data_IF_877390117262
#
_entry.id   IF_877390117262
#
_cell.length_a   1.000
_cell.length_b   1.000
_cell.length_c   1.000
_cell.angle_alpha   90.00
_cell.angle_beta   90.00
_cell.angle_gamma   90.00
#
_symmetry.space_group_name_H-M   'P 1'
#
loop_
_entity.id
_entity.type
_entity.pdbx_description
1 polymer ?
#
# COMPACT_ATOMS: atom_id res chain seq x y z
N UNK A 1 -51.46 95.45 14.49
CA UNK A 1 -51.64 94.97 15.79
C UNK A 1 -50.70 93.42 15.61
N UNK A 2 -49.13 93.34 15.22
CA UNK A 2 -48.50 93.13 16.37
C UNK A 2 -48.55 91.68 17.42
N UNK A 3 -47.53 91.30 17.24
CA UNK A 3 -46.53 89.85 18.33
C UNK A 3 -46.99 88.75 17.40
N UNK A 4 -46.45 87.42 18.27
CA UNK A 4 -44.60 87.72 17.96
C UNK A 4 -44.68 85.89 18.10
N UNK A 5 -43.55 85.36 17.41
CA UNK A 5 -42.86 83.92 17.88
C UNK A 5 -42.65 83.43 19.23
N UNK A 6 -42.54 81.89 19.55
CA UNK A 6 -42.00 81.06 20.46
C UNK A 6 -41.73 81.16 21.39
N UNK A 7 -41.90 79.78 22.69
CA UNK A 7 -41.13 78.68 22.24
C UNK A 7 -42.26 77.22 23.02
N UNK A 8 -41.79 76.35 22.58
CA UNK A 8 -40.50 75.12 22.88
C UNK A 8 -40.77 75.33 24.71
N UNK A 9 -40.76 73.44 24.88
CA UNK A 9 -40.23 73.04 26.07
C UNK A 9 -40.94 71.27 26.25
N UNK A 10 -39.69 70.74 25.15
CA UNK A 10 -40.23 69.23 25.36
C UNK A 10 -38.94 68.35 26.06
N UNK A 11 -39.75 68.00 27.64
CA UNK A 11 -38.51 67.79 28.47
C UNK A 11 -38.42 66.31 27.92
N UNK A 12 -37.19 65.60 27.88
CA UNK A 12 -37.01 64.07 28.08
C UNK A 12 -37.29 63.35 28.87
N UNK A 13 -37.75 62.29 28.50
CA UNK A 13 -37.68 60.88 29.60
C UNK A 13 -37.01 59.77 28.79
N UNK A 14 -35.90 59.88 29.68
CA UNK A 14 -34.58 58.95 29.09
C UNK A 14 -35.13 57.58 29.84
N UNK A 15 -35.97 56.54 29.31
CA UNK A 15 -36.16 55.25 29.68
C UNK A 15 -35.04 54.42 29.11
N UNK A 16 -34.30 53.52 29.50
CA UNK A 16 -33.59 52.84 29.46
C UNK A 16 -33.73 51.24 29.23
N UNK A 17 -34.17 51.10 27.56
CA UNK A 17 -34.49 49.75 27.43
C UNK A 17 -33.05 48.84 27.75
N UNK A 18 -32.88 48.19 28.44
CA UNK A 18 -32.43 47.23 28.14
C UNK A 18 -32.28 46.08 27.12
N UNK A 19 -31.35 46.00 26.14
CA UNK A 19 -31.05 45.24 25.50
C UNK A 19 -30.49 43.78 25.30
N UNK A 20 -31.63 42.97 26.08
CA UNK A 20 -30.80 41.84 26.55
C UNK A 20 -29.83 41.04 25.12
N UNK A 21 -29.02 41.25 24.96
CA UNK A 21 -28.19 40.62 23.81
C UNK A 21 -27.88 39.37 23.97
N UNK A 22 -28.89 38.63 23.75
CA UNK A 22 -28.64 36.78 24.07
C UNK A 22 -27.47 37.11 22.92
N UNK A 23 -25.87 36.66 23.87
CA UNK A 23 -24.98 36.46 22.97
C UNK A 23 -25.46 34.64 22.46
N UNK A 24 -25.58 34.91 20.63
CA UNK A 24 -25.78 33.46 19.99
C UNK A 24 -24.00 33.32 20.30
N UNK A 25 -23.83 32.16 21.38
CA UNK A 25 -22.72 30.99 21.18
C UNK A 25 -22.36 30.14 20.08
N UNK A 26 -22.11 31.16 19.10
CA UNK A 26 -21.26 30.56 17.94
C UNK A 26 -20.40 29.70 18.00
N UNK A 27 -21.21 28.32 18.86
CA UNK A 27 -20.13 27.08 18.82
C UNK A 27 -19.03 27.42 17.48
N UNK A 28 -17.92 27.77 17.66
CA UNK A 28 -16.87 27.49 16.55
C UNK A 28 -17.12 25.74 16.72
N UNK A 29 -17.60 24.91 15.12
CA UNK A 29 -17.94 23.96 15.17
C UNK A 29 -16.38 23.50 14.87
N UNK A 30 -15.95 22.53 15.72
CA UNK A 30 -14.35 22.29 15.91
C UNK A 30 -14.19 21.73 14.69
N UNK A 31 -13.13 22.13 13.70
CA UNK A 31 -13.18 21.38 11.97
C UNK A 31 -12.38 19.92 12.62
N UNK A 32 -13.43 19.15 12.52
CA UNK A 32 -13.02 17.71 12.95
C UNK A 32 -11.64 17.54 11.80
N UNK A 33 -10.61 17.49 12.45
CA UNK A 33 -9.36 17.56 11.81
C UNK A 33 -9.03 16.09 11.91
N UNK A 34 -8.96 14.97 10.86
CA UNK A 34 -8.33 13.78 10.64
C UNK A 34 -7.09 13.97 10.96
N UNK A 35 -6.48 13.10 11.61
CA UNK A 35 -5.03 13.09 11.53
C UNK A 35 -4.41 11.64 11.45
N UNK A 36 -5.03 10.57 11.21
CA UNK A 36 -4.44 9.57 10.90
C UNK A 36 -5.74 8.49 10.72
N UNK A 37 -5.54 7.27 9.96
CA UNK A 37 -6.81 6.34 10.13
C UNK A 37 -6.30 5.07 10.73
N UNK A 38 -6.32 3.65 11.14
CA UNK A 38 -6.36 2.63 11.49
C UNK A 38 -7.50 1.37 10.67
N UNK A 39 -6.64 0.49 10.69
CA UNK A 39 -7.18 -0.87 10.41
C UNK A 39 -7.19 -2.16 11.52
N UNK A 40 -8.52 -2.28 11.89
CA UNK A 40 -8.25 -3.08 12.94
C UNK A 40 -9.69 -4.84 12.26
N UNK A 41 -8.72 -5.87 12.46
CA UNK A 41 -9.09 -7.06 12.39
C UNK A 41 -8.74 -8.22 13.60
N UNK A 42 -9.65 -8.90 13.36
CA UNK A 42 -9.76 -10.37 14.87
C UNK A 42 -8.49 -11.06 14.32
N UNK A 43 -8.10 -11.22 13.17
CA UNK A 43 -7.16 -12.01 12.81
C UNK A 43 -6.19 -11.51 12.07
N UNK A 44 -4.99 -11.56 12.28
CA UNK A 44 -3.82 -11.82 11.08
C UNK A 44 -3.61 -12.86 10.38
N UNK A 45 -4.11 -14.08 10.42
CA UNK A 45 -4.21 -14.82 9.08
C UNK A 45 -5.60 -14.95 9.00
N UNK A 46 -5.93 -15.82 7.47
CA UNK A 46 -7.02 -16.31 7.24
C UNK A 46 -6.42 -17.10 6.15
N UNK A 47 -7.94 -18.22 5.76
CA UNK A 47 -7.32 -18.65 4.54
C UNK A 47 -7.98 -18.05 3.12
N UNK A 48 -7.22 -18.68 2.08
CA UNK A 48 -7.44 -18.35 0.91
C UNK A 48 -8.81 -18.16 0.52
N UNK A 49 -9.39 -16.81 -0.15
CA UNK A 49 -11.23 -17.27 -0.38
C UNK A 49 -11.86 -17.15 0.80
N UNK A 50 -10.98 -17.00 1.96
CA UNK A 50 -12.19 -17.00 3.31
C UNK A 50 -12.60 -15.15 3.48
N UNK A 51 -13.58 -14.88 3.81
CA UNK A 51 -14.20 -13.54 4.32
C UNK A 51 -13.64 -12.97 5.57
N UNK A 52 -12.90 -11.82 5.37
CA UNK A 52 -12.18 -11.34 6.28
C UNK A 52 -12.89 -9.73 6.59
N UNK A 53 -13.63 -9.40 7.60
CA UNK A 53 -14.10 -8.84 8.51
C UNK A 53 -13.64 -7.82 9.19
N UNK A 54 -13.82 -6.99 9.57
CA UNK A 54 -12.76 -5.84 10.53
C UNK A 54 -13.20 -4.53 9.92
N UNK A 55 -12.74 -3.30 10.78
CA UNK A 55 -13.41 -2.12 11.31
C UNK A 55 -11.75 -1.44 10.16
N UNK A 56 -12.30 -0.35 9.72
CA UNK A 56 -11.59 0.98 9.43
C UNK A 56 -11.61 2.38 10.64
N UNK A 57 -11.19 2.63 11.26
CA UNK A 57 -11.65 3.98 12.10
C UNK A 57 -10.17 5.02 12.23
N UNK A 58 -11.16 6.38 12.24
CA UNK A 58 -10.59 7.86 11.71
C UNK A 58 -10.33 8.50 13.22
N UNK A 59 -9.35 9.24 13.91
CA UNK A 59 -8.52 9.26 14.55
C UNK A 59 -7.97 10.79 14.61
N UNK A 60 -8.34 11.31 15.65
CA UNK A 60 -7.73 13.01 15.16
C UNK A 60 -6.31 12.93 16.11
N UNK A 61 -5.83 14.17 15.78
CA UNK A 61 -4.31 14.18 16.75
C UNK A 61 -4.20 13.86 17.99
N UNK A 62 -5.30 13.98 18.78
CA UNK A 62 -4.94 13.48 20.07
C UNK A 62 -4.67 12.28 20.31
N UNK A 63 -5.84 11.36 19.22
CA UNK A 63 -6.01 9.49 19.16
C UNK A 63 -7.32 9.67 19.66
N UNK A 64 -8.00 10.34 19.39
CA UNK A 64 -9.67 10.16 19.83
C UNK A 64 -10.30 9.79 18.40
N UNK A 65 -11.50 9.41 18.47
CA UNK A 65 -12.32 8.61 17.10
C UNK A 65 -12.64 10.17 16.86
N UNK A 66 -12.44 9.92 15.34
CA UNK A 66 -12.55 11.60 14.84
C UNK A 66 -14.39 11.47 14.18
N UNK A 67 -15.44 12.17 14.76
CA UNK A 67 -16.86 11.81 14.42
C UNK A 67 -17.24 12.13 13.42
N UNK A 68 -16.52 11.64 12.24
CA UNK A 68 -16.70 11.93 10.81
C UNK A 68 -18.05 10.50 10.31
N UNK A 69 -18.73 11.42 9.66
CA UNK A 69 -19.91 10.57 9.04
C UNK A 69 -19.94 10.91 7.50
N UNK A 70 -20.42 10.07 6.46
CA UNK A 70 -20.52 10.18 4.97
C UNK A 70 -19.41 10.17 4.36
N UNK A 71 -18.08 9.89 4.83
CA UNK A 71 -16.83 9.87 3.89
C UNK A 71 -16.63 8.12 3.66
N UNK A 72 -16.36 8.00 2.40
CA UNK A 72 -16.06 7.11 2.13
C UNK A 72 -14.79 6.17 1.93
N UNK A 73 -14.58 5.21 2.81
CA UNK A 73 -13.04 4.26 2.85
C UNK A 73 -12.94 3.81 1.40
N UNK A 74 -11.76 3.65 1.37
CA UNK A 74 -11.70 2.47 0.22
C UNK A 74 -10.40 1.12 0.67
N UNK A 75 -10.86 -0.20 1.05
CA UNK A 75 -10.44 -1.16 1.36
C UNK A 75 -9.50 -1.87 0.27
N UNK A 76 -8.26 -2.42 0.25
CA UNK A 76 -7.66 -3.19 -1.06
C UNK A 76 -6.78 -4.04 -0.15
N UNK A 77 -5.87 -4.73 -1.01
CA UNK A 77 -4.36 -5.13 -1.15
C UNK A 77 -3.44 -4.63 -1.92
N UNK A 78 -2.50 -3.92 -0.96
CA UNK A 78 -1.24 -2.87 -1.71
C UNK A 78 -0.25 -4.12 -1.99
N UNK A 79 -0.66 -5.43 -2.28
CA UNK A 79 0.18 -6.08 -2.67
C UNK A 79 -0.16 -6.90 -3.88
N UNK A 80 0.66 -6.66 -5.03
CA UNK A 80 0.15 -7.07 -6.45
C UNK A 80 0.24 -8.72 -6.07
N UNK A 81 -1.27 -9.31 -7.19
CA UNK A 81 -0.89 -10.85 -7.72
C UNK A 81 -2.24 -11.44 -6.51
N UNK A 82 -2.82 -10.48 -5.65
CA UNK A 82 -3.06 -11.18 -4.96
C UNK A 82 -4.56 -10.46 -5.32
N UNK A 83 -6.18 -11.32 -5.69
CA UNK A 83 -6.74 -10.57 -6.08
C UNK A 83 -8.23 -10.70 -4.28
N UNK A 84 -8.50 -9.56 -4.65
CA UNK A 84 -9.84 -8.82 -3.48
C UNK A 84 -11.28 -8.78 -3.97
N UNK A 85 -11.79 -9.71 -3.32
CA UNK A 85 -13.44 -9.51 -3.44
C UNK A 85 -14.17 -8.80 -1.96
N UNK A 86 -15.36 -8.39 -2.68
CA UNK A 86 -16.31 -8.23 -1.90
C UNK A 86 -16.15 -6.47 -1.93
N UNK A 87 -16.86 -6.06 -0.34
CA UNK A 87 -17.05 -4.41 -0.26
C UNK A 87 -15.88 -3.79 0.39
N UNK A 88 -15.24 -3.61 -1.17
CA UNK A 88 -14.23 -2.81 -0.94
C UNK A 88 -13.80 -1.27 -0.64
N UNK A 89 -15.55 -0.61 -0.31
CA UNK A 89 -16.13 0.46 -0.58
C UNK A 89 -17.02 0.60 0.96
N UNK A 90 -16.19 1.30 1.98
CA UNK A 90 -17.57 1.58 3.37
C UNK A 90 -17.72 3.04 3.51
N UNK A 91 -18.90 3.04 3.94
CA UNK A 91 -19.04 4.68 4.41
C UNK A 91 -18.67 4.41 5.97
N UNK A 92 -17.70 5.70 6.38
CA UNK A 92 -17.71 6.43 7.90
C UNK A 92 -19.10 6.69 8.38
N UNK A 93 -19.38 6.23 9.90
CA UNK A 93 -20.46 6.22 10.50
C UNK A 93 -19.16 6.72 11.98
N UNK A 94 -19.84 7.87 12.27
CA UNK A 94 -18.91 8.19 13.82
C UNK A 94 -17.36 7.82 13.61
N UNK A 95 -16.79 7.94 12.78
CA UNK A 95 -15.89 7.33 12.69
C UNK A 95 -15.00 6.30 12.18
N UNK A 96 -16.02 5.27 12.26
CA UNK A 96 -15.72 3.99 12.03
C UNK A 96 -16.65 3.41 10.71
N UNK A 97 -15.78 2.65 9.29
CA UNK A 97 -16.38 1.91 8.44
C UNK A 97 -16.32 0.43 8.88
N UNK A 98 -17.02 -0.25 8.83
CA UNK A 98 -17.07 -1.95 8.38
C UNK A 98 -16.82 -2.24 7.33
N UNK A 99 -16.19 -3.16 7.06
CA UNK A 99 -15.49 -3.71 5.91
C UNK A 99 -15.71 -5.41 5.77
N UNK A 100 -16.58 -6.18 4.81
CA UNK A 100 -16.14 -7.34 4.89
C UNK A 100 -15.34 -7.67 3.38
N UNK A 101 -14.24 -8.18 3.09
CA UNK A 101 -13.79 -8.83 1.72
C UNK A 101 -12.96 -10.18 1.86
N UNK A 102 -13.27 -10.57 0.81
CA UNK A 102 -12.16 -11.99 0.62
C UNK A 102 -11.01 -11.62 -0.66
N UNK A 103 -9.84 -12.05 0.33
CA UNK A 103 -8.62 -12.20 -0.50
C UNK A 103 -8.08 -13.76 -0.60
N UNK A 104 -7.69 -13.77 -2.12
CA UNK A 104 -7.49 -14.92 -2.89
C UNK A 104 -5.95 -14.89 -3.35
N UNK A 105 -4.76 -16.08 -2.65
CA UNK A 105 -3.49 -16.14 -3.32
C UNK A 105 -3.63 -17.50 -4.01
N UNK A 106 -2.49 -17.61 -4.70
CA UNK A 106 -2.20 -18.84 -5.31
C UNK A 106 -1.49 -19.63 -4.30
N UNK A 107 -0.54 -19.03 -3.43
CA UNK A 107 0.16 -19.91 -2.40
C UNK A 107 -0.31 -18.97 -0.97
N UNK A 108 0.07 -19.64 -0.48
CA UNK A 108 0.55 -18.99 1.50
C UNK A 108 1.66 -17.85 0.68
N UNK A 109 0.88 -16.26 1.21
CA UNK A 109 1.07 -15.27 0.99
C UNK A 109 1.41 -14.11 2.69
N UNK A 110 1.96 -13.04 3.04
CA UNK A 110 1.80 -12.42 2.98
C UNK A 110 1.42 -11.21 1.92
N UNK A 111 -0.03 -10.87 2.66
CA UNK A 111 -0.28 -9.23 1.64
C UNK A 111 -0.35 -8.17 2.54
N UNK A 112 -0.29 -6.48 1.87
CA UNK A 112 -0.54 -5.72 2.54
C UNK A 112 -1.98 -5.14 2.76
N UNK A 113 -2.63 -5.76 3.31
CA UNK A 113 -4.13 -5.12 3.41
C UNK A 113 -4.29 -3.09 4.12
N UNK A 114 -4.67 -2.80 3.24
CA UNK A 114 -4.84 -1.11 3.02
C UNK A 114 -6.23 -0.57 2.82
N UNK A 115 -6.14 0.39 3.90
CA UNK A 115 -7.36 1.38 4.06
C UNK A 115 -6.86 3.02 3.68
N UNK A 116 -7.58 3.75 2.41
CA UNK A 116 -7.38 5.05 1.77
C UNK A 116 -8.80 5.70 2.17
N UNK A 117 -8.62 6.72 3.01
CA UNK A 117 -9.65 7.80 3.28
C UNK A 117 -9.33 9.34 2.52
N UNK A 118 -9.92 9.54 1.89
CA UNK A 118 -10.02 10.84 1.16
C UNK A 118 -10.76 11.75 2.44
N UNK A 119 -10.27 13.33 2.46
CA UNK A 119 -10.76 14.40 3.72
C UNK A 119 -10.65 15.86 3.21
N UNK A 120 -11.31 16.28 2.75
CA UNK A 120 -10.55 17.55 2.49
C UNK A 120 -9.85 16.89 1.18
N UNK A 121 -8.86 17.67 1.11
CA UNK A 121 -7.77 17.84 -0.48
C UNK A 121 -6.45 16.71 0.19
N UNK A 122 -6.78 16.23 1.56
CA UNK A 122 -5.96 14.97 2.07
C UNK A 122 -6.68 13.55 2.22
N UNK A 123 -5.22 13.05 1.82
CA UNK A 123 -5.08 11.36 1.72
C UNK A 123 -4.48 10.50 2.91
N UNK A 124 -5.36 10.01 3.56
CA UNK A 124 -4.34 9.20 4.69
C UNK A 124 -4.90 7.25 4.26
N UNK A 125 -3.62 6.97 4.50
CA UNK A 125 -3.58 5.52 4.36
C UNK A 125 -3.42 4.97 5.43
N UNK A 126 -3.41 3.44 5.71
CA UNK A 126 -2.79 2.55 6.49
C UNK A 126 -2.68 1.27 5.66
N UNK A 127 -1.89 0.76 6.45
CA UNK A 127 -1.16 -0.68 5.57
C UNK A 127 -1.37 -1.53 7.04
N UNK A 128 -1.66 -2.82 6.77
CA UNK A 128 -1.32 -4.11 7.97
C UNK A 128 -1.49 -5.22 7.39
N UNK A 129 0.31 -5.66 7.71
CA UNK A 129 0.78 -7.21 7.03
C UNK A 129 -0.52 -7.96 7.77
N UNK A 130 -1.06 -8.78 6.47
CA UNK A 130 -1.89 -10.33 6.74
C UNK A 130 -1.28 -11.71 6.10
N UNK A 131 -1.51 -12.31 6.85
CA UNK A 131 -1.15 -13.78 6.03
C UNK A 131 -2.52 -14.24 5.32
N UNK A 132 -2.33 -14.72 4.47
CA UNK A 132 -3.40 -15.53 3.29
C UNK A 132 -2.85 -17.02 3.43
N UNK A 133 -3.18 -18.30 3.64
CA UNK A 133 -2.87 -19.53 3.90
C UNK A 133 -3.53 -20.05 2.59
N UNK A 134 -2.32 -21.27 2.31
CA UNK A 134 -3.27 -21.29 0.79
C UNK A 134 -2.97 -23.22 1.22
N UNK A 135 -3.83 -23.44 1.43
CA UNK A 135 -3.24 -25.41 1.48
C UNK A 135 -2.98 -26.04 0.06
N UNK A 136 -3.33 -25.11 -0.83
CA UNK A 136 -3.65 -25.79 -2.00
C UNK A 136 -2.15 -25.82 -2.56
N UNK A 137 -2.04 -24.50 -2.26
CA UNK A 137 -0.30 -24.39 -2.90
C UNK A 137 0.68 -24.90 -2.15
N UNK A 138 1.70 -25.10 -3.00
CA UNK A 138 3.75 -25.16 -1.78
C UNK A 138 3.93 -24.13 -1.06
N UNK A 139 3.65 -24.65 0.16
CA UNK A 139 3.92 -23.78 1.30
C UNK A 139 5.83 -23.75 1.31
N UNK A 140 6.27 -22.71 0.21
CA UNK A 140 7.74 -22.79 -0.09
C UNK A 140 7.75 -20.83 -0.24
N UNK A 141 8.81 -20.66 0.23
CA UNK A 141 9.27 -18.61 0.15
C UNK A 141 9.56 -18.75 -0.91
N UNK A 142 9.66 -18.12 -1.89
CA UNK A 142 10.14 -17.38 -3.31
C UNK A 142 10.92 -16.35 -3.03
N UNK A 143 10.29 -15.27 -1.70
CA UNK A 143 11.32 -13.97 -1.75
C UNK A 143 12.66 -13.79 -1.63
N UNK A 144 13.27 -14.59 -1.49
CA UNK A 144 15.09 -14.73 -1.42
C UNK A 144 15.48 -14.78 -3.04
N UNK A 145 14.62 -14.83 -3.98
CA UNK A 145 14.86 -15.25 -5.85
C UNK A 145 14.41 -13.71 -5.97
N UNK A 146 13.99 -13.07 -4.90
CA UNK A 146 13.35 -11.63 -5.63
C UNK A 146 14.46 -10.15 -4.87
N UNK A 147 14.70 -10.85 -3.63
CA UNK A 147 15.32 -9.55 -2.72
C UNK A 147 16.55 -9.43 -3.75
N UNK A 148 17.19 -7.93 -3.55
CA UNK A 148 18.24 -7.33 -4.13
C UNK A 148 18.44 -5.87 -4.21
N UNK A 149 19.89 -5.40 -5.10
CA UNK A 149 19.18 -4.29 -5.38
C UNK A 149 19.76 -4.29 -6.85
N UNK A 150 19.17 -3.46 -7.63
CA UNK A 150 18.67 -3.61 -9.24
C UNK A 150 18.65 -2.26 -10.20
N UNK A 151 19.81 -2.05 -10.56
CA UNK A 151 20.24 -0.99 -11.68
C UNK A 151 18.91 -0.51 -12.86
N UNK A 152 18.33 0.09 -12.52
CA UNK A 152 17.01 0.28 -13.96
C UNK A 152 17.76 0.97 -15.02
N UNK A 153 17.74 -0.26 -16.08
CA UNK A 153 17.99 0.25 -17.35
C UNK A 153 16.86 1.02 -18.24
N UNK A 154 17.50 2.02 -19.24
CA UNK A 154 16.91 2.73 -20.11
C UNK A 154 15.67 1.82 -20.94
N UNK A 155 14.34 2.69 -20.96
CA UNK A 155 13.51 1.49 -21.61
C UNK A 155 11.86 1.99 -21.66
N UNK A 156 11.76 2.43 -20.33
CA UNK A 156 10.52 3.01 -20.08
C UNK A 156 10.06 4.28 -20.38
N UNK A 157 9.30 5.11 -21.15
CA UNK A 157 9.03 6.16 -21.36
C UNK A 157 8.27 7.54 -20.86
N UNK A 158 9.61 8.14 -19.66
CA UNK A 158 9.17 9.26 -18.85
C UNK A 158 8.08 10.44 -19.55
N UNK A 159 8.05 10.36 -20.86
CA UNK A 159 7.11 12.01 -21.67
C UNK A 159 5.66 11.13 -21.32
N UNK A 160 5.20 9.99 -20.88
CA UNK A 160 3.99 9.04 -20.89
C UNK A 160 3.56 8.20 -19.56
N UNK A 161 5.22 7.92 -19.13
CA UNK A 161 4.82 7.25 -17.79
C UNK A 161 5.47 7.80 -16.66
N UNK A 162 5.15 7.31 -15.06
CA UNK A 162 6.15 7.41 -14.25
C UNK A 162 6.84 6.10 -13.84
N UNK A 163 8.32 6.55 -14.81
CA UNK A 163 9.44 5.55 -14.78
C UNK A 163 10.08 5.03 -13.22
N UNK A 164 10.81 4.23 -12.95
CA UNK A 164 11.71 3.81 -12.22
C UNK A 164 12.88 4.41 -12.72
N UNK A 165 13.56 4.81 -11.87
CA UNK A 165 15.06 5.86 -12.04
C UNK A 165 16.26 4.99 -11.17
N UNK A 166 17.20 5.01 -11.66
CA UNK A 166 18.22 4.78 -10.98
C UNK A 166 18.52 3.45 -10.29
N UNK A 167 18.44 3.53 -8.97
CA UNK A 167 18.44 1.95 -8.12
C UNK A 167 17.47 1.63 -7.46
N UNK A 168 16.68 0.35 -7.52
CA UNK A 168 15.39 -0.04 -6.85
C UNK A 168 15.87 -1.30 -5.99
N UNK A 169 15.32 -0.91 -4.46
CA UNK A 169 16.15 -1.93 -3.51
C UNK A 169 14.80 -2.79 -3.31
N UNK A 170 15.09 -4.15 -3.33
CA UNK A 170 13.94 -5.01 -3.07
C UNK A 170 14.35 -5.86 -2.13
N UNK A 171 13.44 -5.74 -0.69
CA UNK A 171 14.00 -5.93 0.22
C UNK A 171 12.38 -7.07 0.59
N UNK A 172 13.06 -8.08 1.93
CA UNK A 172 11.85 -9.21 2.36
C UNK A 172 10.84 -8.51 3.16
N UNK A 173 9.36 -8.04 2.98
CA UNK A 173 8.41 -7.59 3.77
C UNK A 173 7.82 -8.91 4.66
N UNK A 174 7.70 -10.15 3.92
CA UNK A 174 6.73 -11.06 4.54
C UNK A 174 7.01 -12.13 3.95
N UNK A 175 6.19 -13.03 4.06
CA UNK A 175 6.29 -14.83 3.16
C UNK A 175 5.65 -14.33 1.85
N UNK A 176 6.55 -14.81 0.81
CA UNK A 176 6.36 -14.53 -0.57
C UNK A 176 6.51 -13.12 -0.76
N UNK A 177 6.55 -11.59 -0.51
CA UNK A 177 6.05 -10.56 0.05
C UNK A 177 7.20 -9.88 -0.25
N UNK A 178 7.40 -8.87 -0.98
CA UNK A 178 8.39 -7.88 -1.43
C UNK A 178 8.82 -7.05 -1.43
N UNK A 179 9.06 -5.73 -0.85
CA UNK A 179 8.90 -4.60 -0.69
C UNK A 179 10.27 -3.98 -1.63
N UNK A 180 9.67 -2.93 -2.71
CA UNK A 180 9.88 -2.25 -3.70
C UNK A 180 10.32 -0.88 -3.21
N UNK A 181 11.63 -0.79 -3.15
CA UNK A 181 12.04 1.06 -3.03
C UNK A 181 12.89 1.80 -4.55
N UNK A 182 11.99 2.66 -4.49
CA UNK A 182 12.99 3.33 -5.94
C UNK A 182 12.65 4.88 -6.23
N UNK A 183 13.89 5.78 -7.10
CA UNK A 183 13.28 6.43 -7.34
C UNK A 183 12.48 6.70 -8.67
N UNK A 184 11.51 7.66 -9.02
CA UNK A 184 10.78 7.57 -10.21
C UNK A 184 10.98 9.24 -10.86
N UNK A 185 10.87 8.98 -12.12
CA UNK A 185 10.94 10.43 -13.05
C UNK A 185 9.73 10.03 -14.33
N UNK A 186 9.83 11.45 -14.74
CA UNK A 186 8.28 11.79 -15.70
C UNK A 186 7.18 11.81 -15.57
N UNK A 187 6.25 11.61 -15.75
CA UNK A 187 4.47 11.75 -15.61
C UNK A 187 4.38 11.31 -14.50
N UNK A 188 5.16 11.35 -12.83
CA UNK A 188 4.77 10.67 -11.58
C UNK A 188 4.10 11.75 -11.03
N UNK A 189 3.30 12.92 -11.07
CA UNK A 189 2.75 13.93 -10.64
C UNK A 189 3.31 14.86 -9.52
N UNK A 190 5.00 15.01 -9.93
CA UNK A 190 5.47 15.60 -8.51
C UNK A 190 6.30 14.73 -7.68
N UNK A 191 5.93 13.48 -7.50
CA UNK A 191 6.83 12.73 -7.00
C UNK A 191 7.66 11.95 -7.21
N UNK A 192 9.09 11.91 -6.69
CA UNK A 192 10.57 11.87 -6.90
C UNK A 192 10.66 10.01 -6.34
N UNK A 193 10.16 9.39 -5.39
CA UNK A 193 10.55 8.41 -4.50
C UNK A 193 9.17 7.68 -5.08
N UNK A 194 8.68 6.28 -4.93
CA UNK A 194 8.16 5.33 -4.55
C UNK A 194 8.19 4.10 -3.85
N UNK A 195 6.88 3.65 -3.12
CA UNK A 195 7.15 2.38 -2.46
C UNK A 195 5.82 1.60 -2.95
N UNK A 196 6.50 0.22 -3.26
CA UNK A 196 4.99 -0.86 -3.54
C UNK A 196 5.29 -2.01 -3.13
N UNK A 197 4.39 -2.88 -3.26
CA UNK A 197 4.52 -4.49 -2.46
C UNK A 197 4.55 -5.10 -3.54
N UNK A 198 4.96 -6.71 -3.69
CA UNK A 198 4.78 -7.38 -4.50
C UNK A 198 4.70 -8.47 -3.65
N UNK A 199 3.14 -9.10 -3.93
CA UNK A 199 2.74 -9.91 -3.22
C UNK A 199 2.53 -11.31 -3.87
N UNK A 200 1.99 -12.70 -3.57
CA UNK A 200 1.60 -14.29 -3.79
C UNK A 200 2.67 -14.17 -5.27
N UNK A 201 3.94 -14.11 -4.77
CA UNK A 201 5.10 -14.45 -5.62
C UNK A 201 5.13 -15.94 -5.48
N UNK A 202 4.38 -16.52 -6.48
CA UNK A 202 4.78 -17.94 -6.86
C UNK A 202 5.57 -18.63 -7.42
N UNK A 203 6.50 -18.47 -8.12
CA UNK A 203 7.74 -18.67 -9.11
C UNK A 203 8.64 -17.87 -9.22
N UNK A 204 10.09 -18.54 -9.66
CA UNK A 204 11.24 -18.17 -9.52
C UNK A 204 11.30 -17.18 -10.66
N UNK A 205 10.78 -17.21 -11.48
CA UNK A 205 11.20 -16.61 -12.98
C UNK A 205 10.06 -15.98 -13.16
N UNK A 206 9.07 -16.04 -12.85
CA UNK A 206 7.64 -14.91 -13.45
C UNK A 206 6.72 -14.78 -12.35
N UNK A 207 6.41 -13.02 -12.15
CA UNK A 207 5.38 -12.67 -11.36
C UNK A 207 4.44 -12.07 -12.33
N UNK A 208 3.07 -12.60 -11.67
CA UNK A 208 1.69 -11.70 -12.26
C UNK A 208 1.71 -11.01 -11.06
N UNK A 209 0.64 -9.20 -11.48
CA UNK A 209 0.32 -8.22 -10.82
C UNK A 209 -0.28 -6.96 -11.23
N UNK A 210 -0.78 -6.32 -10.83
CA UNK A 210 -0.75 -5.29 -10.56
C UNK A 210 -0.61 -3.60 -10.20
N UNK A 211 0.39 -2.75 -10.91
CA UNK A 211 0.86 -1.37 -10.31
C UNK A 211 -0.31 -0.41 -9.86
N UNK A 212 -1.16 -0.29 -9.31
CA UNK A 212 -2.34 0.21 -9.71
C UNK A 212 -3.33 -0.13 -10.75
N UNK A 213 -3.67 0.63 -11.14
CA UNK A 213 -4.84 -0.38 -12.44
C UNK A 213 -4.12 -1.03 -13.40
N UNK A 214 -2.94 -0.79 -13.40
CA UNK A 214 -2.07 -1.57 -14.87
C UNK A 214 -1.66 -2.73 -14.11
N UNK A 215 -2.29 -4.17 -15.34
CA UNK A 215 -1.59 -5.33 -15.20
C UNK A 215 -0.29 -4.77 -15.78
N UNK A 216 0.60 -6.29 -15.04
CA UNK A 216 1.98 -6.22 -14.84
C UNK A 216 2.44 -7.83 -15.09
N UNK A 217 3.83 -8.07 -15.45
CA UNK A 217 4.28 -9.09 -15.99
C UNK A 217 5.98 -8.90 -15.66
N UNK A 218 6.56 -9.66 -14.40
CA UNK A 218 7.93 -9.65 -14.43
C UNK A 218 8.61 -10.80 -14.56
N UNK A 219 9.63 -10.40 -15.25
CA UNK A 219 10.27 -12.08 -15.62
C UNK A 219 11.50 -11.65 -15.60
N UNK A 220 12.31 -12.90 -14.85
CA UNK A 220 13.57 -12.81 -14.15
C UNK A 220 14.52 -13.73 -15.11
N UNK A 221 15.63 -13.48 -15.94
CA UNK A 221 16.62 -14.12 -16.84
C UNK A 221 18.00 -14.11 -16.44
N UNK A 222 18.16 -14.86 -15.44
CA UNK A 222 19.92 -15.07 -14.64
C UNK A 222 19.84 -13.73 -13.82
N UNK A 223 20.44 -12.37 -14.26
CA UNK A 223 20.76 -10.96 -13.08
C UNK A 223 19.62 -10.46 -13.94
N UNK A 224 19.11 -10.27 -14.73
CA UNK A 224 17.91 -9.16 -15.51
C UNK A 224 16.57 -9.54 -14.90
N UNK A 225 15.77 -8.48 -14.52
CA UNK A 225 14.72 -8.31 -14.54
C UNK A 225 14.08 -7.33 -15.93
N UNK A 226 12.71 -8.06 -16.46
CA UNK A 226 12.38 -7.18 -16.94
C UNK A 226 10.82 -7.18 -17.13
N UNK A 227 10.39 -6.04 -16.72
CA UNK A 227 9.00 -5.68 -16.02
C UNK A 227 8.67 -5.22 -17.81
N UNK A 228 7.46 -6.20 -18.01
CA UNK A 228 6.12 -5.25 -19.29
C UNK A 228 4.78 -5.10 -18.76
N UNK A 229 4.48 -3.65 -18.70
CA UNK A 229 3.12 -3.10 -18.43
C UNK A 229 2.11 -3.41 -19.79
N UNK A 230 1.12 -4.31 -19.63
CA UNK A 230 0.81 -4.88 -20.17
C UNK A 230 -0.70 -4.21 -20.98
N UNK A 231 -0.53 -2.98 -20.54
CA UNK A 231 -1.87 -2.22 -20.36
C UNK A 231 -1.52 -1.00 -21.42
N UNK A 232 -0.08 -0.50 -21.28
CA UNK A 232 0.80 0.31 -21.83
C UNK A 232 1.99 0.22 -22.22
N UNK A 233 2.75 -0.66 -23.12
CA UNK A 233 4.27 -1.19 -23.47
C UNK A 233 4.85 -0.10 -22.88
N UNK A 234 4.40 0.76 -23.71
CA UNK A 234 5.62 2.52 -23.63
C UNK A 234 6.10 1.99 -21.56
N UNK A 235 5.35 2.13 -21.01
CA UNK A 235 5.55 1.85 -19.67
C UNK A 235 6.48 0.23 -18.80
N UNK A 236 7.04 0.06 -19.91
CA UNK A 236 7.89 -0.95 -19.95
C UNK A 236 9.17 -0.97 -19.51
N UNK A 237 10.03 -2.01 -19.13
CA UNK A 237 11.30 -1.71 -18.48
C UNK A 237 12.13 -2.78 -17.89
N UNK A 238 13.55 -2.67 -17.86
CA UNK A 238 14.40 -3.35 -17.36
C UNK A 238 14.88 -3.22 -16.03
N UNK A 239 15.78 -4.00 -15.40
CA UNK A 239 16.48 -3.65 -14.42
C UNK A 239 17.75 -4.76 -14.46
N UNK A 240 18.53 -4.62 -14.28
CA UNK A 240 20.09 -5.40 -14.16
C UNK A 240 20.44 -5.73 -12.52
N UNK A 241 20.25 -6.93 -11.93
CA UNK A 241 21.23 -6.57 -10.88
C UNK A 241 22.40 -6.12 -10.27
N UNK A 242 22.95 -5.33 -9.29
CA UNK A 242 24.12 -5.02 -8.86
C UNK A 242 24.63 -5.43 -8.06
N UNK A 243 24.10 -5.76 -6.65
CA UNK A 243 24.35 -6.20 -5.86
C UNK A 243 23.37 -7.26 -4.93
N UNK A 244 23.94 -8.30 -4.02
CA UNK A 244 23.03 -8.74 -3.37
C UNK A 244 21.93 -9.89 -4.21
N UNK A 245 22.56 -10.44 -5.78
CA UNK A 245 21.97 -11.23 -6.60
C UNK A 245 20.89 -11.94 -5.95
N UNK A 246 19.65 -12.40 -6.44
CA UNK A 246 19.06 -13.19 -5.88
C UNK A 246 19.62 -14.59 -6.08
N UNK A 247 19.80 -15.79 -5.66
CA UNK A 247 19.96 -16.55 -6.10
C UNK A 247 20.03 -17.68 -7.09
N UNK A 248 21.01 -17.65 -8.48
CA UNK A 248 20.25 -18.51 -9.47
C UNK A 248 19.51 -19.68 -9.08
N UNK A 249 18.71 -20.25 -9.91
CA UNK A 249 18.12 -21.63 -9.62
C UNK A 249 19.26 -22.10 -10.28
N UNK A 250 20.29 -21.76 -10.35
CA UNK A 250 21.68 -22.98 -10.80
C UNK A 250 20.95 -23.97 -9.61
N UNK A 251 20.45 -25.29 -10.85
CA UNK A 251 20.29 -26.72 -9.91
C UNK A 251 21.37 -26.53 -8.66
N UNK A 252 20.84 -26.61 -7.40
CA UNK A 252 21.57 -27.60 -6.34
C UNK A 252 22.48 -28.82 -7.62
N UNK A 253 23.99 -28.73 -8.26
CA UNK A 253 24.29 -29.69 -8.83
C UNK A 253 24.49 -30.27 -7.08
N UNK A 254 23.78 -31.40 -7.60
CA UNK A 254 24.20 -32.37 -6.72
C UNK A 254 25.30 -32.64 -6.87
N UNK A 255 26.50 -32.51 -6.85
CA UNK A 255 27.62 -33.47 -5.97
C UNK A 255 27.26 -34.59 -5.20
N UNK A 256 26.14 -35.00 -5.91
CA UNK A 256 25.70 -36.20 -5.37
C UNK A 256 26.50 -36.79 -5.03
N UNK A 257 26.33 -38.19 -4.12
CA UNK A 257 27.32 -38.78 -3.58
C UNK A 257 28.36 -39.73 -4.41
N UNK A 258 27.94 -39.58 -5.48
CA UNK A 258 29.18 -40.06 -6.54
C UNK A 258 30.53 -39.34 -6.83
N UNK A 259 30.77 -38.18 -6.04
CA UNK A 259 31.97 -37.96 -6.10
C UNK A 259 32.95 -38.00 -4.27
N UNK A 260 31.79 -37.97 -3.89
CA UNK A 260 32.51 -39.27 -2.53
C UNK A 260 32.59 -40.45 -2.76
N UNK A 261 31.68 -40.82 -3.71
CA UNK A 261 32.06 -42.34 -4.00
C UNK A 261 33.44 -42.90 -5.35
N UNK A 262 33.69 -41.90 -5.74
CA UNK A 262 34.68 -42.25 -6.87
C UNK A 262 35.96 -41.42 -5.85
N UNK A 263 35.66 -41.01 -5.09
CA UNK A 263 36.90 -40.64 -4.20
C UNK A 263 37.49 -41.69 -3.20
N UNK A 264 36.21 -42.88 -2.35
CA UNK A 264 36.67 -43.86 -1.43
C UNK A 264 36.56 -45.02 -2.82
N UNK A 265 36.27 -44.73 -3.85
CA UNK A 265 36.96 -46.31 -5.23
C UNK A 265 38.19 -45.88 -5.47
N UNK A 266 38.99 -44.71 -5.87
CA UNK A 266 39.94 -44.68 -6.28
C UNK A 266 41.02 -44.68 -4.87
N UNK A 267 40.79 -43.97 -3.78
CA UNK A 267 41.23 -44.63 -2.37
C UNK A 267 41.38 -46.31 -2.25
N UNK A 268 40.15 -47.62 -2.37
CA UNK A 268 40.53 -48.74 -2.30
C UNK A 268 41.32 -49.03 -3.43
N UNK A 269 41.47 -48.48 -4.62
CA UNK A 269 42.23 -49.14 -6.48
C UNK A 269 43.87 -49.05 -5.95
N UNK A 270 44.19 -47.94 -5.17
CA UNK A 270 45.37 -47.65 -4.84
C UNK A 270 46.10 -48.25 -3.60
N UNK A 271 45.23 -49.13 -2.85
CA UNK A 271 45.62 -49.64 -2.00
C UNK A 271 46.00 -51.47 -2.07
N UNK A 272 45.73 -51.87 -3.63
CA UNK A 272 45.58 -52.94 -3.71
C UNK A 272 46.56 -53.24 -5.35
N UNK A 273 47.00 -52.36 -5.54
CA UNK A 273 47.71 -52.59 -6.14
C UNK A 273 49.34 -52.39 -5.87
#
# INVERSE_FOLDING_TARGET
MSSRLIPLLLLLFFTSLIVTIQADETSVEQQVVVSYIKIDTPTTSLESGSQLTGTVTAYDSNGNVAPLSGYSISIGAASSGATVQGTTRSTLQNGVANFAISITTSITSDVMLSAVLVYGSSYYSFTKNLRVNNRQGENKDFTEYWVGQWSVQPGCNPSTCCCMDGQVTATRSGLNLVQLESNVKGMCGGVTSTTFYVGNINSYYTIYGTVGADPFTLQKTGKTIQMTNMANNACSGSAICTTACPRSNASTLRISKMVVMIIVLVSFLVMVL
#
